data_IF_913158222604
#
_entry.id   IF_913158222604
#
_cell.length_a   1.000
_cell.length_b   1.000
_cell.length_c   1.000
_cell.angle_alpha   90.00
_cell.angle_beta   90.00
_cell.angle_gamma   90.00
#
_symmetry.space_group_name_H-M   'P 1'
#
loop_
_entity.id
_entity.type
_entity.pdbx_description
1 polymer ?
#
# COMPACT_ATOMS: atom_id res chain seq x y z
N UNK A 1 26.75 -16.14 -0.66
CA UNK A 1 26.10 -15.02 -1.14
C UNK A 1 24.99 -14.58 -0.32
N UNK A 2 24.94 -14.18 1.35
CA UNK A 2 23.67 -14.08 1.70
C UNK A 2 22.78 -12.87 1.22
N UNK A 3 21.89 -12.71 0.49
CA UNK A 3 20.90 -11.37 -0.46
C UNK A 3 21.18 -10.61 0.78
N UNK A 4 21.83 -9.28 0.02
CA UNK A 4 21.35 -8.26 1.01
C UNK A 4 20.18 -7.80 1.39
N UNK A 5 20.37 -7.68 2.91
CA UNK A 5 19.29 -7.29 3.58
C UNK A 5 18.62 -5.68 4.06
N UNK A 6 17.96 -5.28 2.55
CA UNK A 6 16.74 -4.87 2.57
C UNK A 6 16.94 -3.12 2.97
N UNK A 7 16.91 -2.44 2.31
CA UNK A 7 16.54 -1.05 2.22
C UNK A 7 15.32 -0.02 2.39
N UNK A 8 14.90 -1.08 3.60
CA UNK A 8 13.72 -0.74 3.54
C UNK A 8 13.43 0.38 4.23
N UNK A 9 12.95 1.57 4.00
CA UNK A 9 13.07 2.89 5.00
C UNK A 9 11.48 3.35 5.54
N UNK A 10 11.58 4.19 6.52
CA UNK A 10 10.11 4.43 7.51
C UNK A 10 9.50 5.72 6.71
N UNK A 11 9.05 5.43 5.40
CA UNK A 11 8.46 6.69 4.71
C UNK A 11 7.38 5.86 3.31
N UNK A 12 6.60 7.14 2.85
CA UNK A 12 5.84 6.06 2.21
C UNK A 12 4.57 5.61 3.33
N UNK A 13 3.90 4.39 2.19
CA UNK A 13 3.02 3.64 3.47
C UNK A 13 3.47 3.12 4.55
N UNK A 14 4.63 3.07 4.95
CA UNK A 14 5.63 2.57 6.16
C UNK A 14 5.73 3.94 7.14
N UNK A 15 5.24 5.07 6.06
CA UNK A 15 5.21 6.12 7.71
C UNK A 15 4.81 5.96 9.33
N UNK A 16 5.83 6.22 9.80
CA UNK A 16 4.83 6.18 11.15
C UNK A 16 4.13 7.43 11.83
N UNK A 17 4.24 8.48 11.20
CA UNK A 17 3.18 9.71 11.38
C UNK A 17 2.23 9.97 10.35
N UNK A 18 1.55 8.98 10.13
CA UNK A 18 0.05 8.85 9.69
C UNK A 18 -0.75 10.08 9.72
N UNK A 19 -1.32 10.46 8.75
CA UNK A 19 -2.45 11.79 8.47
C UNK A 19 -2.91 11.80 9.26
N UNK A 20 -4.37 12.63 9.82
CA UNK A 20 -5.71 11.93 10.20
C UNK A 20 -6.48 11.44 8.74
N UNK A 21 -6.57 11.74 7.66
CA UNK A 21 -6.90 11.42 6.55
C UNK A 21 -6.45 10.07 6.10
N UNK A 22 -5.26 9.73 6.18
CA UNK A 22 -4.72 8.55 5.87
C UNK A 22 -5.68 7.88 6.19
N UNK A 23 -5.47 7.67 8.25
CA UNK A 23 -6.11 6.95 9.45
C UNK A 23 -7.26 7.09 9.46
N UNK A 24 -8.22 7.63 9.05
CA UNK A 24 -9.46 7.55 8.63
C UNK A 24 -9.57 6.74 7.43
N UNK A 25 -9.26 6.99 6.61
CA UNK A 25 -9.01 6.06 5.41
C UNK A 25 -8.95 4.67 5.60
N UNK A 26 -8.30 4.44 6.67
CA UNK A 26 -7.49 3.31 6.91
C UNK A 26 -8.56 2.21 8.03
N UNK A 27 -9.35 3.19 8.69
CA UNK A 27 -9.73 2.80 10.00
C UNK A 27 -10.87 1.94 9.68
N UNK A 28 -11.23 1.77 8.35
CA UNK A 28 -12.48 0.67 8.23
C UNK A 28 -12.17 -0.82 8.46
N UNK A 29 -12.11 -1.31 9.67
CA UNK A 29 -11.90 -2.45 10.01
C UNK A 29 -12.82 -3.62 9.59
N UNK A 30 -13.88 -2.95 9.59
CA UNK A 30 -15.38 -4.32 8.93
C UNK A 30 -15.01 -4.72 7.55
N UNK A 31 -14.67 -3.44 6.47
CA UNK A 31 -14.32 -3.78 5.01
C UNK A 31 -13.26 -4.28 5.00
N UNK A 32 -12.35 -4.29 6.15
CA UNK A 32 -11.11 -5.58 6.47
C UNK A 32 -11.49 -7.21 6.38
N UNK A 33 -12.29 -6.61 7.40
CA UNK A 33 -12.65 -8.43 7.85
C UNK A 33 -13.45 -8.98 7.15
N UNK A 34 -14.18 -8.27 5.96
CA UNK A 34 -15.20 -8.84 5.35
C UNK A 34 -14.05 -9.09 3.81
N UNK A 35 -13.21 -8.65 3.41
CA UNK A 35 -12.57 -8.90 2.46
C UNK A 35 -11.82 -10.53 3.14
N UNK A 36 -10.78 -10.71 3.96
CA UNK A 36 -10.01 -11.47 4.43
C UNK A 36 -10.82 -12.50 4.10
N UNK A 37 -12.47 -12.40 4.80
CA UNK A 37 -13.59 -13.69 4.52
C UNK A 37 -14.23 -13.99 3.09
N UNK A 38 -14.00 -13.11 2.45
CA UNK A 38 -14.41 -13.01 0.52
C UNK A 38 -13.02 -13.86 -0.12
N UNK A 39 -11.97 -13.58 0.63
CA UNK A 39 -10.88 -14.36 -0.57
C UNK A 39 -10.83 -15.84 0.48
N UNK A 40 -10.58 -16.10 1.66
CA UNK A 40 -10.60 -17.56 1.75
C UNK A 40 -12.29 -18.50 1.29
N UNK A 41 -13.19 -17.54 0.81
CA UNK A 41 -14.27 -18.53 0.64
C UNK A 41 -14.25 -18.71 -0.94
N UNK A 42 -13.50 -17.44 -1.89
CA UNK A 42 -12.87 -17.94 -2.86
C UNK A 42 -12.26 -19.19 -3.30
N UNK A 43 -11.51 -19.10 -1.87
CA UNK A 43 -10.28 -20.90 -1.81
C UNK A 43 -10.95 -22.01 -2.08
N UNK A 44 -12.16 -21.81 -0.70
CA UNK A 44 -12.84 -23.29 -0.33
C UNK A 44 -14.12 -23.34 -1.37
N UNK A 45 -14.53 -22.47 -2.08
CA UNK A 45 -15.23 -23.00 -3.56
C UNK A 45 -14.76 -23.34 -4.60
N UNK A 46 -13.29 -22.68 -5.06
CA UNK A 46 -12.28 -23.47 -5.78
C UNK A 46 -12.04 -25.09 -5.55
N UNK A 47 -12.66 -25.55 -4.36
CA UNK A 47 -11.50 -26.78 -3.58
C UNK A 47 -12.81 -27.62 -3.48
N UNK A 48 -14.07 -27.46 -3.48
CA UNK A 48 -15.04 -27.77 -2.74
C UNK A 48 -16.29 -28.41 -4.03
N UNK A 49 -16.51 -29.52 -4.45
CA UNK A 49 -17.28 -29.81 -5.36
C UNK A 49 -18.87 -29.57 -5.32
N UNK A 50 -18.79 -29.79 -4.07
CA UNK A 50 -20.68 -29.47 -3.57
C UNK A 50 -21.53 -28.07 -3.21
N UNK A 51 -20.16 -26.74 -3.56
CA UNK A 51 -20.74 -25.55 -3.84
C UNK A 51 -22.04 -25.56 -4.03
N UNK A 52 -22.87 -25.07 -3.03
CA UNK A 52 -24.17 -24.49 -3.29
C UNK A 52 -24.29 -23.54 -4.07
N UNK A 53 -25.38 -23.75 -5.14
CA UNK A 53 -26.04 -22.18 -5.94
C UNK A 53 -26.36 -20.46 -4.94
N UNK A 54 -26.32 -21.26 -3.61
CA UNK A 54 -26.94 -19.60 -2.90
C UNK A 54 -25.44 -19.22 -2.48
N UNK A 55 -24.62 -19.92 -1.99
CA UNK A 55 -23.14 -19.70 -1.95
C UNK A 55 -22.88 -19.13 -3.19
N UNK A 56 -22.76 -19.69 -4.17
CA UNK A 56 -22.17 -18.39 -5.10
C UNK A 56 -22.43 -16.95 -5.19
N UNK A 57 -23.89 -17.22 -4.88
CA UNK A 57 -24.91 -15.73 -5.12
C UNK A 57 -24.33 -15.02 -4.02
N UNK A 58 -24.21 -15.36 -2.82
CA UNK A 58 -23.80 -14.54 -2.04
C UNK A 58 -22.61 -14.15 -1.89
N UNK A 59 -21.47 -15.02 -2.28
CA UNK A 59 -19.90 -14.38 -2.38
C UNK A 59 -20.10 -13.47 -3.53
N UNK A 60 -21.04 -13.61 -4.84
CA UNK A 60 -20.76 -13.07 -5.84
C UNK A 60 -20.95 -11.21 -5.46
N UNK A 61 -22.53 -10.97 -4.99
CA UNK A 61 -22.76 -10.20 -4.07
C UNK A 61 -21.65 -9.11 -2.85
N UNK A 62 -20.86 -9.98 -2.34
CA UNK A 62 -20.21 -9.77 -1.61
C UNK A 62 -18.62 -9.17 -2.05
N UNK A 63 -18.20 -9.66 -2.77
CA UNK A 63 -17.34 -9.36 -4.24
C UNK A 63 -17.95 -7.81 -4.66
N UNK A 64 -19.16 -7.49 -5.24
CA UNK A 64 -19.39 -6.51 -5.62
C UNK A 64 -19.69 -5.22 -4.60
N UNK A 65 -20.32 -5.57 -3.70
CA UNK A 65 -19.86 -4.49 -2.34
C UNK A 65 -18.73 -4.26 -1.61
N UNK A 66 -17.72 -5.50 -1.87
CA UNK A 66 -16.54 -5.02 -1.55
C UNK A 66 -15.88 -4.08 -2.77
N UNK A 67 -15.82 -4.57 -3.44
CA UNK A 67 -15.12 -3.69 -5.17
C UNK A 67 -15.66 -2.38 -5.03
N UNK A 68 -17.20 -2.41 -4.76
CA UNK A 68 -18.09 -0.66 -4.55
C UNK A 68 -17.04 0.12 -3.42
N UNK A 69 -16.68 -0.65 -2.58
CA UNK A 69 -16.54 0.18 -0.85
C UNK A 69 -14.66 -0.06 -1.58
N UNK A 70 -13.88 -0.46 -2.15
CA UNK A 70 -12.63 -0.39 -2.49
C UNK A 70 -12.51 0.78 -3.38
N UNK A 71 -13.55 1.23 -4.81
CA UNK A 71 -13.44 2.08 -5.74
C UNK A 71 -13.26 3.49 -4.72
N UNK A 72 -14.17 3.35 -3.94
CA UNK A 72 -14.83 4.83 -3.05
C UNK A 72 -13.33 5.18 -2.50
N UNK A 73 -12.45 4.14 -2.20
CA UNK A 73 -11.75 4.39 -1.51
C UNK A 73 -10.73 4.98 -2.72
N UNK A 74 -10.30 4.65 -3.70
CA UNK A 74 -9.50 4.72 -4.69
C UNK A 74 -9.75 6.03 -5.36
N UNK A 75 -11.14 6.29 -5.43
CA UNK A 75 -11.67 7.72 -6.11
C UNK A 75 -11.18 8.87 -4.82
N UNK A 76 -11.67 8.58 -3.09
CA UNK A 76 -11.44 9.06 -2.52
C UNK A 76 -9.70 9.76 -2.37
N UNK A 77 -8.77 8.80 -2.53
CA UNK A 77 -7.30 8.89 -2.28
C UNK A 77 -6.81 9.57 -3.67
N UNK A 78 -6.97 9.52 -4.79
CA UNK A 78 -6.82 10.05 -6.33
C UNK A 78 -7.27 11.62 -6.21
N UNK A 79 -8.31 11.87 -5.29
CA UNK A 79 -8.42 13.23 -5.10
C UNK A 79 -8.81 14.11 -3.80
N UNK A 80 -7.63 13.10 -2.86
CA UNK A 80 -7.23 13.79 -1.46
C UNK A 80 -6.70 14.97 -1.81
N UNK A 81 -6.15 15.94 -0.81
CA UNK A 81 -5.37 17.01 -0.67
C UNK A 81 -4.17 16.81 0.02
N UNK A 82 -4.27 15.05 0.83
CA UNK A 82 -3.39 15.23 1.80
C UNK A 82 -2.12 14.50 1.12
N UNK A 83 -1.42 14.74 1.26
CA UNK A 83 0.00 13.91 0.66
C UNK A 83 0.11 12.53 0.70
N UNK A 84 0.37 12.01 1.72
CA UNK A 84 0.09 10.73 2.34
C UNK A 84 -0.75 9.63 1.58
N UNK A 85 -1.54 10.59 1.80
CA UNK A 85 -3.21 9.64 0.62
C UNK A 85 -3.17 9.60 -0.62
N UNK A 86 -2.50 10.98 -1.32
CA UNK A 86 -1.68 10.51 -2.75
C UNK A 86 -1.18 9.73 -2.82
N UNK A 87 0.07 9.54 -2.22
CA UNK A 87 1.11 8.95 -1.85
C UNK A 87 1.01 7.41 -2.34
N UNK A 88 -0.03 6.88 -1.06
CA UNK A 88 -0.71 5.89 -1.10
C UNK A 88 -1.59 5.35 -2.11
N UNK A 89 -2.19 6.51 -2.73
CA UNK A 89 -2.69 6.19 -4.20
C UNK A 89 -1.45 5.38 -5.18
N UNK A 90 -0.63 6.87 -5.40
CA UNK A 90 0.37 6.19 -6.36
C UNK A 90 1.43 5.26 -6.29
N UNK A 91 1.39 4.70 -5.04
CA UNK A 91 2.15 3.61 -4.37
C UNK A 91 1.64 2.41 -4.90
N UNK A 92 -0.08 2.36 -4.91
CA UNK A 92 -1.13 1.38 -4.97
C UNK A 92 -0.85 0.53 -6.74
N UNK A 93 -0.52 2.42 -7.05
CA UNK A 93 -1.53 2.10 -8.98
C UNK A 93 0.35 1.59 -9.34
N UNK A 94 1.38 2.14 -8.89
CA UNK A 94 2.65 1.75 -9.48
C UNK A 94 3.21 0.37 -9.23
N UNK A 95 2.79 -0.47 -7.60
CA UNK A 95 2.68 -1.75 -7.79
C UNK A 95 2.03 -2.96 -8.64
N UNK A 96 0.57 -2.10 -8.50
CA UNK A 96 -0.05 -2.95 -9.56
C UNK A 96 0.35 -2.64 -11.24
N UNK A 97 0.70 -2.17 -11.66
CA UNK A 97 1.85 -1.61 -12.69
C UNK A 97 2.88 -2.71 -12.92
N UNK A 98 3.84 -2.98 -11.50
CA UNK A 98 4.86 -3.56 -11.40
C UNK A 98 4.40 -5.54 -11.88
N UNK A 99 2.94 -5.55 -11.71
CA UNK A 99 2.10 -6.78 -11.97
C UNK A 99 2.09 -6.93 -13.24
N UNK A 100 1.99 -5.97 -13.99
CA UNK A 100 1.32 -5.38 -15.38
C UNK A 100 0.29 -5.72 -15.66
N UNK A 101 -0.39 -4.83 -14.59
CA UNK A 101 -2.02 -4.13 -14.16
C UNK A 101 -1.88 -2.92 -14.38
N UNK A 102 -3.31 -2.36 -14.34
CA UNK A 102 -4.04 -1.11 -14.00
C UNK A 102 -4.89 -1.58 -13.03
N UNK A 103 -5.42 -0.18 -12.53
CA UNK A 103 -6.60 -0.02 -11.28
C UNK A 103 -8.05 -0.22 -12.09
N UNK A 104 -8.13 0.10 -13.33
CA UNK A 104 -8.97 0.00 -14.39
C UNK A 104 -9.22 -1.24 -14.74
N UNK A 105 -7.96 -2.32 -14.60
CA UNK A 105 -8.27 -3.74 -15.39
C UNK A 105 -8.62 -4.72 -14.14
N UNK A 106 -8.03 -4.28 -13.05
CA UNK A 106 -8.95 -4.71 -11.87
C UNK A 106 -10.18 -4.43 -11.33
N UNK A 107 -10.60 -2.85 -11.72
CA UNK A 107 -12.05 -2.74 -11.19
C UNK A 107 -13.27 -3.89 -12.24
N UNK A 108 -12.60 -4.04 -13.13
CA UNK A 108 -13.20 -4.72 -14.80
C UNK A 108 -13.40 -6.16 -14.03
N UNK A 109 -12.37 -6.60 -13.80
CA UNK A 109 -12.03 -7.96 -13.15
C UNK A 109 -13.01 -8.53 -11.80
N UNK A 110 -12.98 -7.46 -10.88
CA UNK A 110 -13.69 -7.67 -9.87
C UNK A 110 -15.03 -7.38 -10.13
N UNK A 111 -15.16 -6.77 -11.27
CA UNK A 111 -17.02 -6.25 -11.40
C UNK A 111 -17.52 -8.07 -12.25
N UNK A 112 -16.36 -8.21 -13.13
CA UNK A 112 -16.49 -9.81 -14.16
C UNK A 112 -16.79 -11.03 -12.99
N UNK A 113 -15.92 -11.32 -12.42
CA UNK A 113 -16.08 -12.12 -11.34
C UNK A 113 -17.42 -12.40 -10.21
N UNK A 114 -18.12 -10.81 -9.60
CA UNK A 114 -18.92 -10.99 -8.98
C UNK A 114 -20.27 -11.05 -9.84
N UNK A 115 -20.25 -10.62 -10.79
CA UNK A 115 -20.45 -10.67 -12.41
C UNK A 115 -21.23 -12.72 -12.21
N UNK A 116 -19.95 -13.05 -12.33
CA UNK A 116 -20.16 -14.74 -12.92
C UNK A 116 -20.63 -15.50 -12.01
N UNK A 117 -20.17 -15.18 -10.38
CA UNK A 117 -20.67 -15.82 -9.38
C UNK A 117 -22.45 -16.14 -9.01
N UNK A 118 -22.66 -14.62 -9.63
CA UNK A 118 -23.97 -14.18 -9.43
C UNK A 118 -24.72 -15.43 -10.44
N UNK A 119 -24.49 -15.08 -11.57
CA UNK A 119 -25.30 -15.71 -13.01
C UNK A 119 -25.05 -17.49 -12.66
N UNK A 120 -23.72 -17.66 -11.80
CA UNK A 120 -23.73 -19.18 -11.36
C UNK A 120 -25.07 -19.37 -10.55
N UNK A 121 -25.29 -18.48 -9.53
CA UNK A 121 -26.03 -19.18 -8.76
C UNK A 121 -27.62 -18.60 -8.48
N UNK A 122 -27.58 -17.95 -9.87
CA UNK A 122 -28.95 -17.75 -10.62
C UNK A 122 -29.25 -18.84 -11.88
N UNK A 123 -28.42 -19.74 -12.23
CA UNK A 123 -28.65 -20.51 -13.26
C UNK A 123 -28.73 -19.42 -14.46
N UNK A 124 -28.22 -18.65 -14.69
CA UNK A 124 -28.20 -17.41 -15.71
C UNK A 124 -26.42 -18.20 -16.93
N UNK A 125 -26.50 -18.06 -17.98
CA UNK A 125 -25.45 -17.85 -18.88
C UNK A 125 -24.43 -17.25 -18.10
N UNK A 126 -22.90 -17.69 -18.40
CA UNK A 126 -22.08 -16.68 -17.61
C UNK A 126 -21.55 -15.60 -18.56
N UNK A 127 -21.46 -14.70 -18.04
CA UNK A 127 -20.57 -13.42 -18.62
C UNK A 127 -19.26 -13.60 -19.45
N UNK A 128 -18.87 -13.30 -20.76
CA UNK A 128 -17.75 -13.36 -21.39
C UNK A 128 -16.40 -13.21 -20.54
N UNK A 129 -16.01 -14.29 -20.42
CA UNK A 129 -14.40 -13.85 -19.94
C UNK A 129 -13.73 -12.37 -20.16
N UNK A 130 -13.66 -11.68 -18.61
CA UNK A 130 -12.60 -10.67 -19.12
C UNK A 130 -10.88 -11.13 -19.25
N UNK A 131 -10.10 -10.75 -20.41
CA UNK A 131 -9.00 -11.30 -20.60
C UNK A 131 -8.13 -10.50 -19.26
N UNK A 132 -7.64 -11.50 -18.37
CA UNK A 132 -6.48 -11.41 -17.22
C UNK A 132 -5.12 -11.59 -17.53
N UNK A 133 -4.17 -10.94 -17.40
CA UNK A 133 -2.75 -11.23 -17.33
C UNK A 133 -2.86 -12.25 -17.27
N UNK A 134 -1.66 -12.93 -18.07
CA UNK A 134 -1.61 -14.42 -17.37
C UNK A 134 -1.36 -14.90 -16.17
N UNK A 135 -1.64 -16.40 -16.11
CA UNK A 135 -2.14 -17.08 -14.80
C UNK A 135 -1.44 -17.06 -13.58
N UNK A 136 0.16 -16.69 -13.82
CA UNK A 136 1.26 -16.30 -12.73
C UNK A 136 0.37 -14.76 -11.94
N UNK A 137 0.09 -13.92 -13.02
CA UNK A 137 -0.17 -12.91 -12.39
C UNK A 137 -1.70 -12.61 -11.42
N UNK A 138 -2.52 -13.53 -12.23
CA UNK A 138 -3.67 -13.65 -11.52
C UNK A 138 -3.84 -13.93 -9.77
N UNK A 139 -2.44 -14.72 -9.43
CA UNK A 139 -2.20 -15.40 -7.99
C UNK A 139 -1.16 -14.26 -6.97
N UNK A 140 -0.75 -12.92 -7.82
CA UNK A 140 0.07 -12.05 -7.41
C UNK A 140 -1.13 -10.90 -7.19
N UNK A 141 -1.69 -10.87 -8.05
CA UNK A 141 -3.09 -9.74 -8.19
C UNK A 141 -4.10 -10.05 -7.03
N UNK A 142 -4.27 -11.15 -6.59
CA UNK A 142 -5.15 -11.70 -5.67
C UNK A 142 -4.64 -11.37 -4.25
N UNK A 143 -2.73 -11.48 -3.90
CA UNK A 143 -2.42 -11.25 -3.23
C UNK A 143 -2.49 -9.61 -2.49
N UNK A 144 -2.85 -8.62 -3.76
CA UNK A 144 -2.78 -7.01 -3.98
C UNK A 144 -3.82 -6.98 -3.37
N UNK A 145 -4.68 -7.57 -4.25
CA UNK A 145 -6.58 -7.10 -3.96
C UNK A 145 -6.33 -7.88 -2.24
N UNK A 146 -5.79 -8.43 -1.85
CA UNK A 146 -5.99 -8.88 -0.23
C UNK A 146 -5.47 -7.59 0.28
N UNK A 147 -4.12 -7.03 -0.14
CA UNK A 147 -3.06 -6.30 1.07
C UNK A 147 -3.75 -5.23 0.79
N UNK A 148 -4.12 -4.39 0.08
CA UNK A 148 -4.70 -3.20 -0.70
C UNK A 148 -6.14 -3.03 -0.07
N UNK A 149 -7.48 -3.78 -0.48
CA UNK A 149 -8.52 -4.25 0.37
C UNK A 149 -8.40 -4.09 2.03
N UNK A 150 -7.50 -4.57 2.50
CA UNK A 150 -7.30 -5.08 4.26
C UNK A 150 -7.60 -3.61 4.89
N UNK A 151 -7.05 -2.55 3.78
CA UNK A 151 -6.89 -1.48 4.72
C UNK A 151 -5.60 -1.14 6.04
N UNK A 152 -4.54 -2.07 5.99
CA UNK A 152 -3.74 -2.31 6.72
C UNK A 152 -2.44 -1.60 6.60
N UNK A 153 -2.84 -0.46 6.35
CA UNK A 153 -1.72 0.71 7.09
C UNK A 153 -1.95 0.26 8.38
N UNK A 154 -0.84 -0.67 8.72
CA UNK A 154 -0.55 -0.61 10.56
C UNK A 154 -0.63 0.53 11.00
N UNK A 155 -1.11 1.06 11.87
CA UNK A 155 -0.67 2.27 12.79
C UNK A 155 1.26 0.93 13.51
N UNK A 156 1.74 1.66 12.67
CA UNK A 156 3.13 0.60 13.12
C UNK A 156 3.46 1.28 14.78
N UNK A 157 3.38 0.51 15.55
CA UNK A 157 3.96 1.18 17.07
C UNK A 157 5.54 0.66 16.68
N UNK A 158 6.21 1.82 16.21
CA UNK A 158 7.65 1.85 15.73
C UNK A 158 8.10 2.05 16.96
N UNK A 159 9.40 1.14 17.63
CA UNK A 159 10.16 1.24 18.15
C UNK A 159 11.50 1.59 17.51
N UNK A 160 11.51 2.84 17.24
CA UNK A 160 12.63 3.55 16.66
C UNK A 160 14.09 3.69 17.66
N UNK A 161 14.18 2.89 19.13
CA UNK A 161 14.86 2.90 19.77
C UNK A 161 16.15 2.78 19.04
N UNK A 162 17.58 3.80 19.76
CA UNK A 162 18.78 3.21 19.20
C UNK A 162 19.08 1.98 19.64
N UNK A 163 20.56 1.06 19.27
CA UNK A 163 20.89 0.34 19.72
C UNK A 163 21.58 0.64 20.87
N UNK A 164 22.15 -0.28 22.03
CA UNK A 164 22.90 -0.19 22.54
C UNK A 164 24.39 0.53 22.73
N UNK A 165 24.67 0.09 21.40
CA UNK A 165 26.06 -0.16 20.94
C UNK A 165 26.01 1.03 20.21
N UNK A 166 25.28 2.17 19.98
CA UNK A 166 25.49 3.53 19.87
C UNK A 166 25.63 4.55 21.28
N UNK A 167 26.84 5.40 20.92
CA UNK A 167 26.54 6.18 22.06
C UNK A 167 25.51 7.17 22.41
N UNK A 168 24.72 6.64 23.22
CA UNK A 168 23.75 6.83 24.20
C UNK A 168 22.47 8.58 23.14
N UNK A 169 23.89 9.39 23.55
CA UNK A 169 23.80 10.96 23.66
C UNK A 169 23.62 11.50 21.80
N UNK A 170 24.45 10.88 20.96
CA UNK A 170 24.60 11.23 19.82
C UNK A 170 23.41 10.54 18.61
N UNK A 171 23.42 8.82 19.03
CA UNK A 171 22.50 8.86 18.46
C UNK A 171 21.25 9.47 18.80
N UNK A 172 20.77 9.18 19.85
CA UNK A 172 19.13 10.04 20.07
C UNK A 172 18.60 11.32 20.11
N UNK A 173 20.28 11.75 19.99
CA UNK A 173 20.09 13.65 19.39
C UNK A 173 19.45 13.47 17.47
N UNK A 174 20.22 12.76 16.89
CA UNK A 174 20.37 12.75 15.54
C UNK A 174 18.34 11.58 14.72
N UNK A 175 18.41 11.33 15.60
CA UNK A 175 17.21 10.25 15.16
C UNK A 175 16.23 11.07 16.31
N UNK A 176 16.44 11.69 17.15
CA UNK A 176 15.12 12.62 17.70
C UNK A 176 14.92 14.59 16.36
N UNK A 177 15.79 14.34 15.82
CA UNK A 177 15.74 15.34 14.82
C UNK A 177 15.51 14.71 13.60
N UNK A 178 15.62 14.02 13.00
CA UNK A 178 15.47 13.56 11.89
C UNK A 178 13.77 13.11 12.15
N UNK A 179 12.56 12.23 13.27
CA UNK A 179 12.07 12.33 13.56
C UNK A 179 11.20 13.16 13.56
N UNK A 180 11.26 14.46 14.49
CA UNK A 180 11.00 15.35 14.34
C UNK A 180 10.66 16.34 13.06
N UNK A 181 11.29 16.65 12.64
CA UNK A 181 11.62 16.87 10.72
C UNK A 181 10.65 16.43 10.18
N UNK A 182 10.56 14.84 10.32
CA UNK A 182 9.94 14.06 9.17
C UNK A 182 9.05 14.55 9.78
N UNK A 183 8.07 14.20 11.31
CA UNK A 183 6.62 14.71 11.51
C UNK A 183 5.99 15.58 11.29
N UNK A 184 7.08 16.76 11.37
CA UNK A 184 6.67 18.36 10.83
C UNK A 184 6.61 18.24 9.36
N UNK A 185 7.18 17.40 8.15
CA UNK A 185 6.89 17.39 7.11
C UNK A 185 5.71 16.83 6.41
N UNK A 186 5.12 15.68 7.32
CA UNK A 186 4.04 15.20 7.13
C UNK A 186 2.76 16.21 7.47
N UNK A 187 3.37 16.82 8.72
CA UNK A 187 2.15 17.49 9.18
C UNK A 187 1.93 18.64 8.35
N UNK A 188 2.83 19.44 7.43
CA UNK A 188 2.85 20.09 6.05
C UNK A 188 2.10 19.46 4.88
N UNK A 189 2.30 18.38 4.93
CA UNK A 189 1.74 17.67 3.84
C UNK A 189 0.51 17.54 3.51
N UNK A 190 -0.43 17.56 4.99
CA UNK A 190 -1.72 17.35 5.27
C UNK A 190 -2.52 18.36 3.99
N UNK A 191 -1.84 19.68 3.78
CA UNK A 191 -2.62 21.09 3.36
C UNK A 191 -2.06 20.75 1.40
N UNK A 192 -1.30 19.62 1.46
CA UNK A 192 -0.53 19.61 -0.39
C UNK A 192 -1.14 19.90 -1.19
N UNK A 193 -2.77 19.71 -0.87
CA UNK A 193 -3.50 19.98 -2.49
C UNK A 193 -3.44 21.63 -2.87
N UNK A 194 -3.14 22.37 -1.61
CA UNK A 194 -3.06 24.21 -1.40
C UNK A 194 -1.97 24.40 -2.10
N UNK A 195 -0.94 23.64 -2.67
CA UNK A 195 0.22 23.73 -3.35
C UNK A 195 -0.04 23.86 -4.62
N UNK A 196 0.89 25.20 -5.04
CA UNK A 196 0.80 25.50 -6.37
C UNK A 196 1.79 24.10 -6.89
N UNK A 197 2.25 24.18 -8.09
CA UNK A 197 2.96 23.41 -9.00
C UNK A 197 4.58 22.84 -8.47
N UNK A 198 5.07 24.12 -8.42
CA UNK A 198 6.56 24.50 -7.35
C UNK A 198 6.81 24.12 -6.13
N UNK A 199 5.47 24.22 -5.64
CA UNK A 199 5.35 23.89 -3.80
C UNK A 199 5.59 22.31 -4.00
N UNK A 200 4.70 21.87 -4.71
CA UNK A 200 4.44 20.73 -4.40
C UNK A 200 5.54 19.62 -5.22
N UNK A 201 6.63 20.00 -5.84
CA UNK A 201 7.89 19.70 -6.16
C UNK A 201 8.88 19.81 -5.02
N UNK A 202 8.85 20.84 -4.39
CA UNK A 202 9.94 21.17 -3.20
C UNK A 202 9.10 20.75 -2.44
N UNK A 203 8.37 20.34 -2.03
CA UNK A 203 7.74 19.45 -0.83
C UNK A 203 7.93 18.03 -1.06
N UNK A 204 8.33 17.34 -2.74
CA UNK A 204 8.68 15.51 -2.67
C UNK A 204 10.16 16.01 -2.00
N UNK A 205 10.44 17.05 -3.18
CA UNK A 205 11.88 17.02 -2.82
C UNK A 205 12.56 16.91 -1.42
N UNK A 206 11.76 17.14 -0.82
CA UNK A 206 11.85 17.54 0.90
C UNK A 206 12.20 16.10 1.50
N UNK A 207 11.00 15.22 1.11
CA UNK A 207 10.46 13.96 1.62
C UNK A 207 11.68 13.15 1.37
N UNK A 208 12.08 13.43 -0.14
CA UNK A 208 13.07 12.34 -0.53
C UNK A 208 14.62 12.64 0.24
N UNK A 209 14.62 13.75 1.21
CA UNK A 209 15.84 14.24 1.51
C UNK A 209 15.81 13.67 3.17
N UNK A 210 14.21 13.71 3.71
CA UNK A 210 14.24 12.57 4.94
C UNK A 210 14.31 11.12 4.48
N UNK A 211 13.92 10.60 3.37
CA UNK A 211 14.39 9.40 2.92
C UNK A 211 15.81 8.92 3.04
N UNK A 212 16.78 10.17 2.40
CA UNK A 212 17.80 10.17 1.84
C UNK A 212 18.67 10.07 3.81
N UNK A 213 18.16 11.03 4.46
CA UNK A 213 18.38 10.46 6.16
C UNK A 213 18.25 9.52 6.85
N UNK A 214 17.04 8.99 6.68
CA UNK A 214 16.54 7.77 6.85
C UNK A 214 17.91 6.62 6.50
N UNK A 215 18.18 6.46 5.56
CA UNK A 215 18.87 5.55 4.64
C UNK A 215 20.58 5.39 5.41
N UNK A 216 20.86 6.89 5.96
CA UNK A 216 22.22 6.91 6.33
C UNK A 216 22.00 6.87 7.77
N UNK A 217 20.88 6.72 8.32
CA UNK A 217 21.01 6.44 9.67
C UNK A 217 20.92 4.84 10.22
N UNK A 218 19.62 4.35 9.20
CA UNK A 218 19.76 2.67 9.51
C UNK A 218 21.05 2.17 8.80
N UNK A 219 21.73 2.92 7.95
CA UNK A 219 23.19 2.67 7.27
C UNK A 219 23.91 2.12 8.53
N UNK A 220 24.15 3.37 9.66
CA UNK A 220 25.02 3.00 10.32
C UNK A 220 24.63 2.40 11.22
N UNK A 221 23.72 1.76 11.96
CA UNK A 221 22.28 0.93 12.48
C UNK A 221 23.40 -0.13 12.16
N UNK A 222 23.16 -0.49 10.73
CA UNK A 222 23.75 -2.03 10.41
C UNK A 222 24.99 -2.34 10.39
N UNK A 223 26.12 -1.15 9.86
CA UNK A 223 27.68 -1.13 10.24
C UNK A 223 28.02 -1.46 11.79
N UNK A 224 27.27 -0.60 12.42
CA UNK A 224 27.70 -1.11 14.25
C UNK A 224 26.85 -2.96 14.46
N UNK A 225 26.71 -3.55 13.71
CA UNK A 225 26.08 -4.87 14.05
C UNK A 225 24.88 -5.16 14.27
N UNK A 226 23.85 -4.44 14.26
CA UNK A 226 22.27 -4.18 14.32
C UNK A 226 21.99 -5.03 12.77
N UNK A 227 21.58 -6.40 13.09
CA UNK A 227 21.25 -7.56 12.06
C UNK A 227 19.89 -6.85 11.45
N UNK A 228 19.13 -6.59 12.10
CA UNK A 228 17.37 -5.64 11.56
C UNK A 228 17.28 -4.63 12.70
N UNK A 229 16.89 -3.79 12.15
CA UNK A 229 16.14 -2.61 13.06
C UNK A 229 14.57 -3.17 13.19
N UNK A 230 14.48 -2.87 14.55
CA UNK A 230 12.90 -3.69 14.94
C UNK A 230 11.75 -3.16 14.11
N UNK A 231 12.31 -1.76 13.52
CA UNK A 231 11.06 -1.42 12.15
C UNK A 231 11.16 -2.42 11.01
N UNK A 232 12.38 -2.94 10.71
CA UNK A 232 12.15 -3.77 9.56
C UNK A 232 11.54 -5.19 9.67
N UNK A 233 11.27 -5.65 10.98
CA UNK A 233 11.00 -6.64 11.40
C UNK A 233 9.45 -6.30 11.19
N UNK A 234 8.69 -5.26 12.02
CA UNK A 234 7.52 -4.98 12.11
C UNK A 234 6.67 -4.69 10.56
N UNK A 235 7.13 -4.42 9.81
CA UNK A 235 6.49 -4.72 7.94
C UNK A 235 7.25 -5.64 7.20
N UNK A 236 7.84 -6.59 7.29
CA UNK A 236 8.57 -8.07 7.02
C UNK A 236 6.91 -8.44 6.51
N UNK A 237 5.93 -8.78 7.64
CA UNK A 237 4.32 -9.15 7.41
C UNK A 237 3.82 -8.73 6.34
N UNK A 238 3.74 -7.65 6.49
CA UNK A 238 3.25 -6.63 5.01
C UNK A 238 3.47 -6.87 3.68
N UNK A 239 5.15 -6.64 3.91
CA UNK A 239 5.93 -7.09 2.63
C UNK A 239 5.61 -8.25 2.17
N UNK A 240 5.57 -9.44 2.50
CA UNK A 240 4.97 -10.85 2.26
C UNK A 240 3.97 -10.74 1.81
N UNK A 241 2.83 -9.69 2.24
CA UNK A 241 1.39 -10.11 1.91
C UNK A 241 1.35 -9.16 0.75
N UNK A 242 1.86 -8.19 0.89
CA UNK A 242 1.75 -7.30 -0.62
C UNK A 242 2.87 -7.83 -1.64
N UNK A 243 3.08 -9.62 -1.64
CA UNK A 243 3.94 -9.73 -2.51
C UNK A 243 5.44 -9.39 -2.72
N UNK A 244 6.01 -8.08 -2.11
CA UNK A 244 7.31 -7.43 -2.60
C UNK A 244 8.52 -7.63 -1.24
N UNK A 245 9.30 -7.81 -1.99
CA UNK A 245 10.41 -7.76 -1.06
C UNK A 245 10.85 -6.09 -0.65
N UNK A 246 11.77 -5.73 0.28
CA UNK A 246 11.86 -4.05 0.54
C UNK A 246 12.59 -3.47 -0.91
N UNK A 247 13.42 -4.34 -1.60
CA UNK A 247 14.06 -3.37 -2.65
C UNK A 247 13.04 -2.79 -3.61
N UNK A 248 12.12 -3.94 -3.88
CA UNK A 248 11.10 -3.91 -5.28
C UNK A 248 10.03 -2.83 -4.07
N UNK A 249 9.40 -2.53 -3.32
CA UNK A 249 8.81 -1.77 -2.33
C UNK A 249 9.49 -0.28 -2.32
N UNK A 250 10.46 -0.19 -2.53
CA UNK A 250 11.30 1.30 -2.65
C UNK A 250 11.40 1.75 -4.06
N UNK A 251 10.97 0.48 -5.09
CA UNK A 251 11.30 0.88 -6.40
C UNK A 251 9.80 1.33 -6.52
N UNK A 252 8.50 0.73 -5.91
CA UNK A 252 7.43 1.29 -5.86
C UNK A 252 7.61 2.64 -6.12
N UNK A 253 8.25 3.14 -4.32
CA UNK A 253 7.68 4.28 -3.84
C UNK A 253 8.52 5.48 -4.56
N UNK A 254 9.52 5.30 -5.20
CA UNK A 254 10.36 6.03 -6.20
C UNK A 254 9.40 6.07 -7.41
N UNK A 255 8.83 5.18 -8.31
CA UNK A 255 7.51 5.24 -9.39
C UNK A 255 6.73 6.39 -8.72
N UNK A 256 6.23 5.85 -7.68
CA UNK A 256 5.10 6.47 -7.15
C UNK A 256 5.16 8.49 -6.59
N UNK A 257 6.78 8.61 -6.40
CA UNK A 257 6.94 9.86 -6.36
C UNK A 257 7.89 10.82 -7.39
N UNK A 258 7.70 9.93 -8.26
CA UNK A 258 7.76 10.61 -9.97
C UNK A 258 6.84 10.68 -10.63
N UNK A 259 5.12 9.67 -10.53
CA UNK A 259 4.26 10.21 -10.54
C UNK A 259 3.77 11.34 -10.10
N UNK A 260 3.14 11.61 -8.97
CA UNK A 260 3.27 13.07 -8.37
C UNK A 260 3.67 14.12 -8.87
N UNK A 261 5.67 13.66 -8.58
CA UNK A 261 5.81 15.13 -9.67
C UNK A 261 5.53 15.39 -10.99
N UNK A 262 5.44 14.36 -11.82
CA UNK A 262 4.75 14.70 -13.29
C UNK A 262 3.37 15.44 -12.83
N UNK A 263 2.47 15.07 -11.68
CA UNK A 263 0.85 14.96 -11.90
C UNK A 263 1.38 16.47 -11.28
N UNK A 264 2.26 17.36 -10.95
CA UNK A 264 2.43 18.99 -10.36
C UNK A 264 2.59 19.64 -11.80
N UNK A 265 3.67 19.15 -12.63
CA UNK A 265 3.61 19.44 -14.00
C UNK A 265 2.30 19.85 -14.72
N UNK A 266 1.26 18.40 -14.69
CA UNK A 266 0.29 18.64 -15.57
C UNK A 266 -0.96 19.49 -15.14
N UNK A 267 -0.88 20.12 -13.97
CA UNK A 267 -1.94 20.86 -13.43
C UNK A 267 -1.50 22.26 -13.27
N UNK A 268 -0.25 22.84 -14.36
CA UNK A 268 0.25 23.91 -14.05
C UNK A 268 0.11 24.39 -15.80
N UNK A 269 -0.22 23.99 -16.76
CA UNK A 269 -0.26 24.20 -17.91
C UNK A 269 -2.07 24.06 -18.21
#
# INVERSE_FOLDING_TARGET
>A
MTPSVEELLPVGPFCPYASPRLKNLCADERHRTQMEDIVMRIDRLAEVEDATLADHLALGREIRDADAVWRGNLMQMRHSEDFQTQELYHFTDAHLQTLGVSVAEVEKFAAWQAEALEAMGQRRPLPAPQALPGSEKATHLRGLLDSFRLGRTQTLSMDLSPPEALEESVADEELAALQRDHAALIAMGQDYGSFDAAGKKIFIDQIDQIEERWRVYLGRLRLMGEADPPFVQSIRPLLERLGLRAAEANAVLREAHRQLRSNADARSG
#
